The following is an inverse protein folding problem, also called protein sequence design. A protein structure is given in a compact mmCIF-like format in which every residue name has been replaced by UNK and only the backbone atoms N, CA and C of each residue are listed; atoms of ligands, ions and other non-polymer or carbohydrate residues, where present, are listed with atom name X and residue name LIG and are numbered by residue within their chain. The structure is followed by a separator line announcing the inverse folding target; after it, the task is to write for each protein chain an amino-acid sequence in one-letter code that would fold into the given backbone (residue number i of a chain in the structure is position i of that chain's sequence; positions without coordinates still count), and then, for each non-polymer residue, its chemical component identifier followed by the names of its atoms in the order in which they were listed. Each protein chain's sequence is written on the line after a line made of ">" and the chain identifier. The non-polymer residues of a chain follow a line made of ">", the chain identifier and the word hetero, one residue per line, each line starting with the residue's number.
data_IF_242164188308
#
_entry.id   IF_242164188308
#
_cell.length_a   1.000
_cell.length_b   1.000
_cell.length_c   1.000
_cell.angle_alpha   90.00
_cell.angle_beta   90.00
_cell.angle_gamma   90.00
#
_symmetry.space_group_name_H-M   'P 1'
#
loop_
_entity.id
_entity.type
_entity.pdbx_description
1 polymer ?
#
# COMPACT_ATOMS: atom_id res chain seq x y z
N UNK A 1 -2.06 3.61 -11.54
CA UNK A 1 -2.51 3.95 -9.96
C UNK A 1 -1.85 3.33 -9.43
N UNK A 2 -1.32 2.29 -9.48
CA UNK A 2 0.07 1.62 -8.85
C UNK A 2 1.59 2.16 -9.10
N UNK A 3 1.70 2.76 -10.73
CA UNK A 3 3.21 3.56 -10.38
C UNK A 3 2.82 4.79 -9.90
N UNK A 4 1.64 5.15 -9.67
CA UNK A 4 1.94 6.97 -8.92
C UNK A 4 2.76 6.47 -7.31
N UNK A 5 1.99 5.43 -6.87
CA UNK A 5 2.41 4.90 -5.50
C UNK A 5 4.23 4.30 -5.58
N UNK A 6 4.51 4.14 -6.62
CA UNK A 6 5.63 3.72 -6.97
C UNK A 6 6.70 4.98 -6.75
N UNK A 7 6.41 5.91 -7.78
CA UNK A 7 6.68 7.17 -8.10
C UNK A 7 6.69 7.66 -6.37
N UNK A 8 5.70 7.47 -5.95
CA UNK A 8 5.83 8.56 -4.67
C UNK A 8 6.52 8.12 -3.19
N UNK A 9 6.71 6.46 -3.27
CA UNK A 9 7.71 6.00 -2.29
C UNK A 9 9.35 6.43 -2.57
N UNK A 10 9.54 6.36 -3.99
CA UNK A 10 10.94 6.77 -4.64
C UNK A 10 11.00 8.14 -4.00
N UNK A 11 10.13 9.08 -4.49
CA UNK A 11 10.43 10.30 -4.14
C UNK A 11 10.43 10.39 -2.78
N UNK A 12 9.75 10.01 -1.84
CA UNK A 12 10.60 9.66 -0.35
C UNK A 12 11.68 8.95 0.18
N UNK A 13 12.32 8.32 -0.81
CA UNK A 13 13.22 7.81 -0.22
C UNK A 13 12.93 6.33 -0.18
N UNK A 14 12.16 5.60 -0.36
CA UNK A 14 12.03 4.14 0.14
C UNK A 14 11.75 3.46 -1.17
N UNK A 15 12.79 2.51 -1.01
CA UNK A 15 13.16 1.54 -2.20
C UNK A 15 12.21 0.21 -2.14
N UNK A 16 11.51 0.34 -2.76
CA UNK A 16 10.52 -1.12 -3.36
C UNK A 16 11.22 -2.43 -3.84
N UNK A 17 11.35 -3.19 -2.53
CA UNK A 17 11.89 -4.10 -3.07
C UNK A 17 11.51 -5.51 -3.48
N UNK A 18 9.92 -6.19 -3.46
CA UNK A 18 9.08 -6.65 -4.04
C UNK A 18 7.42 -5.98 -3.80
N UNK A 19 6.69 -6.39 -4.96
CA UNK A 19 5.39 -5.84 -5.22
C UNK A 19 4.91 -7.88 -5.90
N UNK A 20 3.52 -7.60 -4.81
CA UNK A 20 2.82 -8.69 -4.79
C UNK A 20 1.30 -7.68 -5.54
N UNK A 21 0.59 -8.30 -6.29
CA UNK A 21 -0.20 -7.79 -7.08
C UNK A 21 -1.38 -8.66 -7.33
N UNK A 22 -3.08 -8.97 -6.96
CA UNK A 22 -3.25 -9.44 -7.40
C UNK A 22 -5.10 -8.53 -8.12
N UNK A 23 -5.65 -9.54 -8.68
CA UNK A 23 -6.73 -9.01 -9.40
C UNK A 23 -7.83 -10.08 -8.85
N UNK A 24 -9.03 -9.57 -8.84
CA UNK A 24 -10.53 -10.43 -8.40
C UNK A 24 -11.64 -9.97 -8.92
N UNK A 25 -12.41 -10.80 -8.92
CA UNK A 25 -13.90 -10.59 -9.28
C UNK A 25 -13.85 -10.01 -10.89
N UNK A 26 -13.67 -10.86 -11.70
CA UNK A 26 -13.42 -10.30 -13.47
C UNK A 26 -12.38 -9.02 -13.54
N UNK A 27 -11.24 -9.01 -12.37
CA UNK A 27 -10.59 -7.47 -13.02
C UNK A 27 -11.23 -6.31 -11.98
N UNK A 28 -12.38 -6.38 -11.48
CA UNK A 28 -12.88 -5.44 -11.03
C UNK A 28 -12.46 -5.08 -9.47
N UNK A 29 -11.70 -5.46 -8.92
CA UNK A 29 -11.23 -5.57 -7.43
C UNK A 29 -9.40 -5.83 -7.91
N UNK A 30 -8.60 -4.86 -7.28
CA UNK A 30 -7.78 -4.66 -7.42
C UNK A 30 -6.51 -5.25 -5.39
N UNK A 31 -5.86 -5.64 -5.59
CA UNK A 31 -4.88 -5.76 -4.37
C UNK A 31 -3.48 -5.41 -4.59
N UNK A 32 -2.50 -4.79 -4.45
CA UNK A 32 -1.38 -4.76 -4.05
C UNK A 32 -0.71 -4.53 -2.64
N UNK A 33 0.75 -5.09 -2.78
CA UNK A 33 0.93 -5.05 -1.60
C UNK A 33 2.70 -4.79 -2.14
N UNK A 34 2.80 -3.88 -1.71
CA UNK A 34 4.61 -2.91 -1.66
C UNK A 34 5.51 -3.26 -0.69
N UNK A 35 6.28 -4.25 -0.65
CA UNK A 35 7.58 -4.45 0.34
C UNK A 35 8.51 -3.41 0.25
N UNK A 36 9.13 -2.88 0.93
CA UNK A 36 9.98 -2.17 1.05
C UNK A 36 11.20 -2.04 1.68
N UNK A 37 12.39 -1.71 1.68
CA UNK A 37 13.65 -1.72 2.07
C UNK A 37 13.89 -1.24 3.48
N UNK A 38 14.33 -1.83 4.02
CA UNK A 38 13.97 -1.25 5.52
C UNK A 38 14.96 -1.90 6.35
N UNK A 39 15.98 -1.15 7.26
CA UNK A 39 16.97 -1.58 8.26
C UNK A 39 16.36 -2.08 10.02
N UNK A 40 15.03 -2.08 9.82
CA UNK A 40 14.33 -2.45 10.77
C UNK A 40 14.87 -3.78 11.83
N UNK A 41 14.56 -4.57 11.11
CA UNK A 41 15.44 -6.22 11.92
C UNK A 41 15.40 -7.14 10.69
N UNK A 42 16.43 -8.25 10.95
CA UNK A 42 16.63 -9.25 10.01
C UNK A 42 15.04 -9.96 10.09
N UNK A 43 14.51 -10.19 8.57
CA UNK A 43 13.41 -10.95 8.69
C UNK A 43 11.80 -10.18 9.19
N UNK A 44 11.88 -8.70 9.09
CA UNK A 44 11.29 -8.33 9.28
C UNK A 44 11.41 -6.52 8.26
N UNK A 45 10.01 -6.38 7.65
CA UNK A 45 9.80 -5.68 6.02
C UNK A 45 8.76 -4.69 6.13
N UNK A 46 8.65 -3.31 6.11
CA UNK A 46 7.61 -2.36 5.77
C UNK A 46 7.30 -2.67 4.83
N UNK A 47 5.97 -2.70 4.51
CA UNK A 47 4.86 -2.62 3.54
C UNK A 47 3.72 -1.80 3.28
N UNK A 48 3.81 -1.66 1.94
CA UNK A 48 2.34 -1.03 1.67
C UNK A 48 1.18 -1.68 1.09
N UNK A 49 0.27 -1.65 1.77
CA UNK A 49 -1.32 -2.43 0.80
C UNK A 49 -1.96 -1.50 0.06
N UNK A 50 -1.87 -1.54 -0.94
CA UNK A 50 -3.37 -0.75 -1.14
C UNK A 50 -4.34 -1.86 -2.08
N UNK A 51 -5.43 -1.56 -1.67
CA UNK A 51 -6.76 -1.95 -2.37
C UNK A 51 -7.54 -0.87 -3.11
N UNK A 52 -8.39 -0.94 -4.40
CA UNK A 52 -8.92 -0.52 -5.03
C UNK A 52 -10.02 -1.74 -5.37
N UNK A 53 -11.10 -0.98 -5.78
CA UNK A 53 -12.53 -1.56 -6.42
C UNK A 53 -13.01 -0.71 -7.06
N UNK A 54 -12.60 -0.95 -8.99
CA UNK A 54 -13.65 -0.48 -10.23
C UNK A 54 -14.90 -0.33 -10.37
N UNK A 55 -15.30 -1.90 -9.46
CA UNK A 55 -16.99 -1.80 -9.23
C UNK A 55 -17.68 -1.18 -7.93
N UNK A 56 -17.18 0.04 -7.12
CA UNK A 56 -16.81 0.50 -5.91
C UNK A 56 -17.09 -0.11 -5.13
N UNK A 57 -17.55 -1.51 -4.93
CA UNK A 57 -18.07 -2.80 -3.99
C UNK A 57 -17.20 -2.43 -2.71
N UNK A 58 -15.45 -1.85 -2.45
CA UNK A 58 -14.91 -1.47 -1.75
C UNK A 58 -14.71 0.08 -1.60
N UNK A 59 -14.02 0.52 -0.97
CA UNK A 59 -13.48 1.96 -0.76
C UNK A 59 -12.29 1.58 -1.09
N UNK A 60 -11.56 2.89 -1.79
CA UNK A 60 -9.49 2.81 -1.95
C UNK A 60 -9.07 2.59 -0.61
N UNK A 61 -8.44 1.60 -0.42
CA UNK A 61 -7.96 2.17 1.03
C UNK A 61 -6.32 1.77 0.57
N UNK A 62 -5.99 2.11 1.70
CA UNK A 62 -4.21 2.21 2.11
C UNK A 62 -3.78 1.75 3.46
N UNK A 63 -3.01 1.04 3.16
CA UNK A 63 -2.46 0.18 4.78
C UNK A 63 -1.15 0.52 4.90
N UNK A 64 -0.53 0.47 5.96
CA UNK A 64 0.96 0.74 6.58
C UNK A 64 1.33 -0.37 7.96
N UNK A 65 2.48 -1.00 7.79
CA UNK A 65 2.20 -2.05 8.69
C UNK A 65 4.10 -2.91 7.92
N UNK A 66 4.06 -3.66 8.85
CA UNK A 66 5.23 -4.50 9.49
C UNK A 66 4.67 -5.83 8.52
N UNK A 67 5.95 -6.42 7.70
CA UNK A 67 5.60 -8.26 7.06
C UNK A 67 6.51 -8.77 7.71
N UNK A 68 6.25 -9.83 8.24
CA UNK A 68 7.26 -10.50 8.00
C UNK A 68 7.21 -11.96 7.23
N UNK A 69 8.23 -12.03 6.69
CA UNK A 69 8.77 -12.97 5.57
C UNK A 69 7.93 -14.27 5.00
N UNK A 70 8.02 -15.05 6.54
CA UNK A 70 6.88 -16.40 6.61
C UNK A 70 5.38 -16.23 6.28
N UNK A 71 5.11 -15.01 6.15
CA UNK A 71 3.74 -14.89 5.66
C UNK A 71 3.27 -14.72 4.11
N UNK A 72 3.37 -15.76 3.52
CA UNK A 72 3.10 -15.75 1.87
C UNK A 72 1.41 -15.79 2.06
N UNK A 73 0.43 -15.60 3.01
CA UNK A 73 -1.03 -15.57 2.77
C UNK A 73 -1.50 -14.57 2.46
N UNK A 74 -0.75 -13.60 2.13
CA UNK A 74 -1.29 -12.34 2.24
C UNK A 74 -1.58 -11.45 3.18
N UNK A 75 -0.80 -12.82 4.54
CA UNK A 75 -1.65 -11.74 5.79
C UNK A 75 -0.78 -11.04 6.48
N UNK A 76 -1.07 -9.99 6.02
CA UNK A 76 -0.45 -8.30 6.54
C UNK A 76 -0.95 -7.89 7.79
N UNK A 77 -0.33 -7.94 9.00
CA UNK A 77 -1.05 -6.92 10.09
C UNK A 77 -0.80 -5.63 10.10
N UNK A 78 -2.09 -4.66 9.68
CA UNK A 78 -1.25 -3.18 9.49
C UNK A 78 -2.64 -2.51 9.78
N UNK A 79 -2.28 -1.26 10.30
CA UNK A 79 -3.26 -0.30 10.56
C UNK A 79 -3.38 0.37 9.45
N UNK A 80 -5.06 0.63 9.27
CA UNK A 80 -5.48 0.83 8.11
C UNK A 80 -5.37 2.69 8.15
N UNK A 81 -4.88 2.95 7.00
CA UNK A 81 -4.39 4.66 7.51
C UNK A 81 -5.00 4.96 6.51
N UNK A 82 -5.39 4.71 5.20
CA UNK A 82 -6.68 5.49 4.84
C UNK A 82 -7.54 5.10 3.88
N UNK A 83 -9.15 5.14 4.32
CA UNK A 83 -10.19 4.43 3.70
C UNK A 83 -10.92 5.67 2.68
N UNK A 84 -10.73 5.93 1.51
CA UNK A 84 -11.93 6.93 1.21
C UNK A 84 -12.67 6.31 -0.28
N UNK A 85 -14.21 7.03 -0.04
CA UNK A 85 -15.37 6.60 -0.80
C UNK A 85 -14.60 6.78 -2.43
N UNK A 86 -15.24 6.09 -3.47
CA UNK A 86 -15.05 6.55 -4.86
C UNK A 86 -15.76 7.52 -5.02
N UNK A 87 -14.81 8.56 -5.46
CA UNK A 87 -15.72 9.61 -5.90
C UNK A 87 -15.37 10.51 -7.48
N UNK A 88 -15.83 11.19 -8.14
CA UNK A 88 -15.66 11.76 -9.55
C UNK A 88 -13.91 12.17 -9.58
N UNK A 89 -13.60 12.51 -8.51
CA UNK A 89 -11.85 12.76 -8.20
C UNK A 89 -10.76 11.57 -7.84
N UNK A 90 -10.93 10.58 -8.13
CA UNK A 90 -10.47 9.54 -7.45
C UNK A 90 -9.17 9.28 -7.40
N UNK A 91 -8.15 10.54 -8.34
CA UNK A 91 -6.93 10.72 -8.56
C UNK A 91 -6.68 11.02 -7.65
N UNK A 92 -7.01 12.03 -7.48
CA UNK A 92 -6.34 13.14 -5.96
C UNK A 92 -6.96 12.49 -4.97
N UNK A 93 -7.78 11.79 -4.66
CA UNK A 93 -8.05 10.97 -3.28
C UNK A 93 -7.08 10.33 -3.15
N UNK A 94 -6.78 9.44 -4.14
CA UNK A 94 -5.55 8.13 -4.09
C UNK A 94 -4.29 9.00 -3.99
N UNK A 95 -3.94 9.54 -4.83
CA UNK A 95 -2.83 10.78 -4.48
C UNK A 95 -2.80 11.38 -2.75
N UNK A 96 -3.19 11.33 -1.97
CA UNK A 96 -3.91 11.75 -0.83
C UNK A 96 -3.50 10.83 -0.05
N UNK A 97 -4.28 9.85 -0.09
CA UNK A 97 -3.99 8.44 0.60
C UNK A 97 -2.59 8.01 0.59
N UNK A 98 -2.11 7.64 -0.45
CA UNK A 98 -0.47 7.73 -0.62
C UNK A 98 -0.16 8.49 0.31
N UNK A 99 0.28 9.97 -0.28
CA UNK A 99 0.92 10.93 0.79
C UNK A 99 0.84 10.07 2.30
N UNK A 100 -0.22 10.14 2.92
CA UNK A 100 -0.43 9.96 4.34
C UNK A 100 0.38 8.43 4.71
N UNK A 101 0.43 7.83 3.94
CA UNK A 101 0.89 6.34 4.01
C UNK A 101 2.28 6.08 3.87
N UNK A 102 2.63 7.43 3.39
CA UNK A 102 4.38 7.90 3.27
C UNK A 102 4.53 8.42 4.73
N UNK A 103 3.76 9.28 4.88
CA UNK A 103 4.04 9.93 6.39
C UNK A 103 4.05 9.21 7.30
N UNK A 104 3.12 8.53 7.28
CA UNK A 104 2.76 7.00 8.41
C UNK A 104 4.16 6.19 8.21
N UNK A 105 4.80 5.97 7.27
CA UNK A 105 5.84 5.03 6.72
C UNK A 105 7.15 5.51 7.54
N UNK A 106 7.10 7.16 7.56
CA UNK A 106 8.41 7.64 8.27
C UNK A 106 8.64 7.76 9.42
N UNK A 107 7.26 7.82 10.23
CA UNK A 107 7.49 7.63 11.98
C UNK A 107 7.87 5.59 12.02
N UNK A 108 7.99 5.00 11.03
CA UNK A 108 8.72 3.96 11.28
C UNK A 108 10.30 3.67 10.84
N UNK A 109 10.94 4.70 10.45
CA UNK A 109 11.95 4.86 9.88
C UNK A 109 13.01 5.66 11.66
N UNK A 110 12.47 6.26 12.06
CA UNK A 110 12.77 6.59 13.50
C UNK A 110 12.93 5.76 14.93
#
# INVERSE_FOLDING_TARGET
>A
MLNCVEETLDHAGFQVRRSQLSVSNNNHRFFGVLDIHTPLAEGVSLSVGVRNSNDKSFPIGFCVGNRTFVCDNLAFSSEVVISKRHTRFGNDRYQEGVAAAIERLNEYRE
#
